data_IF_441113311746
#
_entry.id   IF_441113311746
#
_cell.length_a   1.000
_cell.length_b   1.000
_cell.length_c   1.000
_cell.angle_alpha   90.00
_cell.angle_beta   90.00
_cell.angle_gamma   90.00
#
_symmetry.space_group_name_H-M   'P 1'
#
loop_
_entity.id
_entity.type
_entity.pdbx_description
1 polymer ?
#
# COMPACT_ATOMS: atom_id res chain seq x y z
N UNK A 1 -12.36 -15.71 15.93
CA UNK A 1 -12.14 -14.10 15.48
C UNK A 1 -11.17 -13.91 16.69
N UNK A 2 -10.23 -12.83 15.46
CA UNK A 2 -9.24 -12.26 16.22
C UNK A 2 -10.12 -10.73 16.65
N UNK A 3 -9.57 -10.21 18.15
CA UNK A 3 -10.06 -9.33 18.73
C UNK A 3 -9.42 -7.90 18.02
N UNK A 4 -10.54 -7.33 18.14
CA UNK A 4 -10.16 -5.84 17.31
C UNK A 4 -9.57 -5.32 18.15
N UNK A 5 -8.31 -4.26 17.66
CA UNK A 5 -7.90 -3.65 18.26
C UNK A 5 -7.55 -1.99 17.58
N UNK A 6 -7.53 -1.11 18.07
CA UNK A 6 -7.08 0.02 17.25
C UNK A 6 -5.65 -0.04 16.55
N UNK A 7 -4.94 -0.30 16.64
CA UNK A 7 -3.25 -0.14 16.45
C UNK A 7 -3.12 -1.51 14.98
N UNK A 8 -4.15 -2.22 14.77
CA UNK A 8 -4.15 -3.24 14.01
C UNK A 8 -5.74 -3.88 12.65
N UNK A 9 -5.25 -4.09 11.82
CA UNK A 9 -6.26 -4.37 10.93
C UNK A 9 -6.91 -5.71 11.56
N UNK A 10 -8.17 -5.99 11.04
CA UNK A 10 -8.61 -7.36 11.56
C UNK A 10 -7.72 -8.54 10.57
N UNK A 11 -6.98 -9.01 11.41
CA UNK A 11 -6.32 -10.51 10.72
C UNK A 11 -5.35 -10.10 9.92
N UNK A 12 -4.66 -8.60 10.37
CA UNK A 12 -3.68 -8.63 10.22
C UNK A 12 -2.46 -8.97 11.23
N UNK A 13 -1.18 -9.50 11.32
CA UNK A 13 -0.33 -9.52 11.73
C UNK A 13 0.72 -8.41 12.45
N UNK A 14 0.56 -7.47 11.61
CA UNK A 14 1.34 -5.92 11.66
C UNK A 14 0.85 -5.20 12.49
N UNK A 15 0.78 -4.07 12.77
CA UNK A 15 0.44 -2.69 13.31
C UNK A 15 0.35 -1.68 11.82
N UNK A 16 -0.76 -1.35 12.13
CA UNK A 16 -1.11 -0.11 10.99
C UNK A 16 0.42 0.73 10.70
N UNK A 17 1.13 0.79 11.25
CA UNK A 17 2.06 1.72 11.52
C UNK A 17 3.26 0.89 10.74
N UNK A 18 3.36 -0.24 11.11
CA UNK A 18 4.47 -0.95 10.54
C UNK A 18 3.85 -1.37 8.70
N UNK A 19 2.54 -1.65 8.86
CA UNK A 19 2.00 -1.82 7.20
C UNK A 19 1.96 0.14 6.38
N UNK A 20 2.01 0.50 7.15
CA UNK A 20 2.23 2.02 6.56
C UNK A 20 3.57 2.36 5.89
N UNK A 21 4.33 1.96 7.02
CA UNK A 21 5.81 1.91 6.46
C UNK A 21 6.58 1.15 5.63
N UNK A 22 6.16 -0.35 5.71
CA UNK A 22 6.39 -1.03 4.17
C UNK A 22 5.71 -0.81 2.44
N UNK A 23 4.10 0.02 3.01
CA UNK A 23 3.55 0.44 1.95
C UNK A 23 4.18 1.97 1.24
N UNK A 24 4.88 2.40 2.18
CA UNK A 24 5.68 3.72 1.65
C UNK A 24 6.85 3.35 1.26
N UNK A 25 7.81 2.19 1.56
CA UNK A 25 8.71 1.60 0.96
C UNK A 25 8.22 1.09 0.01
N UNK A 26 7.66 0.75 -0.33
CA UNK A 26 7.54 -0.48 -1.46
C UNK A 26 7.26 1.30 -2.49
N UNK A 27 6.69 2.32 -2.51
CA UNK A 27 6.90 3.36 -3.64
C UNK A 27 8.02 3.59 -4.06
N UNK A 28 9.30 3.48 -3.34
CA UNK A 28 10.65 4.02 -3.78
C UNK A 28 12.01 3.02 -4.00
N UNK A 29 11.42 1.92 -3.72
CA UNK A 29 12.51 0.33 -3.67
C UNK A 29 11.70 -0.25 -4.23
N UNK A 30 12.40 -1.38 -4.57
CA UNK A 30 11.69 -2.70 -5.00
C UNK A 30 11.22 -3.91 -4.47
N UNK A 31 10.38 -4.62 -4.67
CA UNK A 31 9.94 -5.66 -3.33
C UNK A 31 10.97 -6.31 -2.51
N UNK A 32 12.20 -6.42 -3.37
CA UNK A 32 12.80 -7.70 -2.62
C UNK A 32 13.95 -6.29 -1.50
N UNK A 33 14.34 -5.34 -2.14
CA UNK A 33 14.91 -4.64 -1.06
C UNK A 33 13.95 -4.55 -0.04
N UNK A 34 12.90 -4.28 -0.20
CA UNK A 34 11.61 -3.66 1.27
C UNK A 34 11.57 -5.27 2.15
N UNK A 35 11.57 -6.55 1.14
CA UNK A 35 11.33 -7.42 2.06
C UNK A 35 12.13 -8.02 2.26
N UNK A 36 13.69 -7.77 2.38
CA UNK A 36 15.30 -7.99 3.37
C UNK A 36 15.06 -6.68 3.86
N UNK A 37 14.83 -5.34 3.94
CA UNK A 37 15.16 -4.32 4.98
C UNK A 37 13.88 -4.68 6.10
N UNK A 38 12.58 -5.39 6.36
CA UNK A 38 11.63 -5.63 6.96
C UNK A 38 11.57 -6.52 7.52
N UNK A 39 12.11 -7.69 6.95
CA UNK A 39 12.47 -9.18 7.56
C UNK A 39 11.11 -9.51 7.37
N UNK A 40 10.21 -9.80 5.90
CA UNK A 40 8.87 -10.28 5.88
C UNK A 40 9.27 -10.68 4.34
N UNK A 41 8.09 -11.72 4.50
CA UNK A 41 8.12 -12.66 2.72
C UNK A 41 7.70 -11.75 2.12
N UNK A 42 8.35 -11.94 0.87
CA UNK A 42 8.03 -10.96 -0.65
C UNK A 42 6.84 -10.89 -1.03
N UNK A 43 6.13 -11.98 -0.83
CA UNK A 43 4.35 -11.93 -0.61
C UNK A 43 3.43 -11.39 0.35
N UNK A 44 4.08 -11.23 1.43
CA UNK A 44 3.56 -10.47 2.58
C UNK A 44 4.23 -8.93 2.17
N UNK A 45 5.12 -8.48 1.48
CA UNK A 45 5.57 -7.18 1.52
C UNK A 45 4.38 -6.43 0.35
N UNK A 46 4.13 -7.17 -0.86
CA UNK A 46 3.19 -6.99 -1.82
C UNK A 46 1.88 -6.92 -1.46
N UNK A 47 1.47 -8.05 -0.29
CA UNK A 47 0.08 -8.31 -0.03
C UNK A 47 -0.46 -6.61 1.18
N UNK A 48 0.73 -5.93 1.85
CA UNK A 48 0.42 -5.24 3.19
C UNK A 48 0.76 -3.85 1.84
N UNK A 49 1.47 -3.98 0.62
CA UNK A 49 1.39 -2.54 0.10
C UNK A 49 -0.26 -2.56 -0.85
N UNK A 50 -0.40 -3.51 -1.02
CA UNK A 50 -2.10 -3.74 -1.63
C UNK A 50 -2.73 -3.47 -0.87
N UNK A 51 -3.12 -3.76 0.18
CA UNK A 51 -3.93 -3.66 1.51
C UNK A 51 -4.37 -2.04 1.71
N UNK A 52 -2.74 -1.51 1.90
CA UNK A 52 -2.46 -0.07 2.63
C UNK A 52 -3.02 0.66 1.37
N UNK A 53 -2.69 0.67 -0.11
CA UNK A 53 -3.31 1.21 -1.27
C UNK A 53 -4.97 1.44 -1.74
N UNK A 54 -5.40 0.30 -0.97
CA UNK A 54 -6.77 -0.33 -1.39
C UNK A 54 -7.31 0.61 -0.33
N UNK A 55 -7.12 0.98 1.02
CA UNK A 55 -7.23 1.88 2.30
C UNK A 55 -7.77 2.93 1.99
N UNK A 56 -6.26 3.65 1.70
CA UNK A 56 -6.13 5.66 0.99
C UNK A 56 -7.03 5.33 -0.13
N UNK A 57 -7.05 4.61 -0.96
CA UNK A 57 -8.11 4.80 -2.16
C UNK A 57 -9.33 4.90 -1.63
N UNK A 58 -10.02 3.80 -0.71
CA UNK A 58 -11.13 4.08 -0.33
C UNK A 58 -11.46 5.04 0.67
N UNK A 59 -10.69 6.10 0.74
CA UNK A 59 -11.02 7.14 1.74
C UNK A 59 -10.41 8.77 1.11
N UNK A 60 -9.85 8.53 -0.02
CA UNK A 60 -10.12 9.59 -0.90
C UNK A 60 -11.08 9.86 -2.21
N UNK A 61 -11.49 11.36 -2.22
CA UNK A 61 -12.68 11.68 -2.70
C UNK A 61 -12.33 10.61 -4.35
N UNK A 62 -13.67 10.92 -5.11
CA UNK A 62 -13.07 10.83 -6.63
C UNK A 62 -12.11 11.16 -7.28
N UNK A 63 -11.12 10.76 -7.74
CA UNK A 63 -9.64 11.14 -8.52
C UNK A 63 -10.88 12.47 -9.87
N UNK A 64 -11.81 12.33 -10.07
CA UNK A 64 -13.02 12.70 -11.24
C UNK A 64 -13.34 13.50 -10.78
N UNK A 65 -13.74 13.86 -9.43
CA UNK A 65 -14.86 14.85 -8.49
C UNK A 65 -14.42 16.43 -9.67
N UNK A 66 -15.11 16.75 -10.51
CA UNK A 66 -15.33 18.10 -10.97
C UNK A 66 -14.01 18.12 -12.54
N UNK A 67 -13.80 17.04 -12.65
CA UNK A 67 -12.81 16.76 -13.94
C UNK A 67 -13.02 17.23 -15.11
N UNK A 68 -13.17 17.99 -15.69
CA UNK A 68 -13.39 18.81 -17.17
C UNK A 68 -12.18 18.44 -18.30
N UNK A 69 -11.28 18.04 -17.87
CA UNK A 69 -10.38 17.55 -19.06
C UNK A 69 -9.19 16.52 -18.49
N UNK A 70 -8.78 15.47 -19.37
CA UNK A 70 -7.54 14.43 -18.88
C UNK A 70 -6.48 14.40 -20.27
N UNK A 71 -5.30 14.85 -19.65
CA UNK A 71 -3.92 14.32 -20.22
C UNK A 71 -3.50 12.65 -20.41
N UNK A 72 -3.28 12.21 -21.63
CA UNK A 72 -2.74 11.12 -21.69
C UNK A 72 -1.35 11.28 -21.30
N UNK A 73 -0.16 11.21 -21.51
CA UNK A 73 1.05 10.64 -21.53
C UNK A 73 1.76 9.46 -21.34
N UNK A 74 2.83 9.18 -22.78
CA UNK A 74 3.05 7.73 -22.79
C UNK A 74 4.65 7.68 -21.79
N UNK A 75 4.70 6.46 -21.30
CA UNK A 75 6.16 6.33 -20.68
C UNK A 75 6.14 4.64 -20.95
N UNK A 76 7.61 4.63 -21.75
CA UNK A 76 7.82 3.14 -22.11
C UNK A 76 8.89 2.78 -21.28
N UNK A 77 8.79 1.34 -20.77
CA UNK A 77 9.96 0.70 -20.03
C UNK A 77 10.31 -0.35 -21.21
N UNK A 78 11.45 -0.89 -20.37
CA UNK A 78 12.31 -1.94 -21.47
C UNK A 78 12.41 -3.11 -20.55
#
# INVERSE_FOLDING_TARGET
MVASVPWAEPGSRFTRDFEAECAWLMTVANQKTVSGFLHVSWRTAGTVARRVAERVKASMPSPFDGLHAIGVDETSHR
#
